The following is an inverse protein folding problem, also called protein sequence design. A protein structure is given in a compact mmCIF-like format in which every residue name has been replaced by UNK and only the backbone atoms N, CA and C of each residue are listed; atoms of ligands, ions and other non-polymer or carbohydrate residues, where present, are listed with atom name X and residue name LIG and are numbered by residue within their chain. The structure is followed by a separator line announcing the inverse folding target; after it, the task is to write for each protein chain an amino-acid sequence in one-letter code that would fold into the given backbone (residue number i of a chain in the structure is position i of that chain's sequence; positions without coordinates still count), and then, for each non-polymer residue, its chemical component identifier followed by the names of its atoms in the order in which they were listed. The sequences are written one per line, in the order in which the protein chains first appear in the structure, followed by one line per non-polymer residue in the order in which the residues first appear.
data_IF_319520638196
#
_entry.id   IF_319520638196
#
_cell.length_a   1.000
_cell.length_b   1.000
_cell.length_c   1.000
_cell.angle_alpha   90.00
_cell.angle_beta   90.00
_cell.angle_gamma   90.00
#
_symmetry.space_group_name_H-M   'P 1'
#
loop_
_entity.id
_entity.type
_entity.pdbx_description
1 polymer ?
#
# COMPACT_ATOMS: atom_id res chain seq x y z
N UNK A 1 -16.99 -10.27 -12.96
CA UNK A 1 -17.22 -9.09 -11.95
C UNK A 1 -16.11 -8.94 -11.34
N UNK A 2 -15.07 -9.34 -11.13
CA UNK A 2 -13.91 -8.45 -10.67
C UNK A 2 -13.20 -7.52 -11.20
N UNK A 3 -13.88 -7.44 -13.04
CA UNK A 3 -12.93 -6.75 -13.97
C UNK A 3 -13.70 -4.91 -13.34
N UNK A 4 -14.80 -4.78 -13.08
CA UNK A 4 -15.45 -3.83 -12.81
C UNK A 4 -15.48 -2.99 -11.55
N UNK A 5 -15.33 -3.88 -10.87
CA UNK A 5 -15.04 -3.23 -9.42
C UNK A 5 -13.62 -2.67 -9.50
N UNK A 6 -12.09 -3.51 -10.07
CA UNK A 6 -11.04 -2.68 -10.18
C UNK A 6 -11.00 -1.45 -11.37
N UNK A 7 -12.28 -1.57 -12.25
CA UNK A 7 -12.21 -0.02 -13.14
C UNK A 7 -12.71 0.93 -12.07
N UNK A 8 -13.71 0.65 -11.34
CA UNK A 8 -14.30 1.59 -11.06
C UNK A 8 -13.40 2.59 -9.16
N UNK A 9 -12.64 1.83 -9.29
CA UNK A 9 -11.07 2.00 -8.21
C UNK A 9 -10.17 2.62 -8.76
N UNK A 10 -10.27 1.69 -9.96
CA UNK A 10 -9.39 2.97 -11.16
C UNK A 10 -9.56 4.36 -11.25
N UNK A 11 -10.79 4.71 -11.49
CA UNK A 11 -11.32 5.88 -11.59
C UNK A 11 -11.46 6.83 -10.76
N UNK A 12 -11.32 6.60 -9.37
CA UNK A 12 -11.52 6.65 -7.61
C UNK A 12 -13.08 7.09 -7.48
N UNK A 13 -14.00 6.57 -8.32
CA UNK A 13 -15.28 6.65 -8.41
C UNK A 13 -15.40 5.96 -6.49
N UNK A 14 -16.11 6.69 -5.46
CA UNK A 14 -15.98 6.21 -4.30
C UNK A 14 -17.27 5.46 -3.72
N UNK A 15 -17.99 6.35 -4.91
CA UNK A 15 -19.49 5.89 -4.89
C UNK A 15 -19.77 4.82 -5.91
N UNK A 16 -19.44 4.44 -6.98
CA UNK A 16 -19.22 3.63 -7.71
C UNK A 16 -18.72 2.17 -7.17
N UNK A 17 -17.97 2.50 -6.66
CA UNK A 17 -16.69 1.24 -5.97
C UNK A 17 -17.56 0.39 -4.82
N UNK A 18 -18.24 1.54 -3.96
CA UNK A 18 -18.92 0.92 -2.63
C UNK A 18 -19.95 0.46 -3.25
N UNK A 19 -20.82 0.45 -4.30
CA UNK A 19 -21.86 -0.04 -4.89
C UNK A 19 -21.79 -1.01 -5.53
N UNK A 20 -20.50 -1.39 -6.11
CA UNK A 20 -20.09 -2.67 -6.32
C UNK A 20 -19.70 -3.71 -5.85
N UNK A 21 -19.11 -3.04 -4.45
CA UNK A 21 -18.81 -3.49 -3.29
C UNK A 21 -19.84 -4.28 -2.42
N UNK A 22 -20.68 -3.68 -2.40
CA UNK A 22 -22.14 -3.63 -1.68
C UNK A 22 -23.09 -4.83 -3.04
N UNK A 23 -22.96 -4.51 -4.08
CA UNK A 23 -23.77 -5.25 -4.82
C UNK A 23 -22.42 -6.96 -5.19
N UNK A 24 -21.71 -7.33 -5.19
CA UNK A 24 -21.06 -8.11 -5.27
C UNK A 24 -21.07 -8.86 -4.37
N UNK A 25 -21.80 -8.56 -3.14
CA UNK A 25 -21.98 -9.76 -1.96
C UNK A 25 -20.64 -9.99 -1.09
N UNK A 26 -20.64 -11.24 -0.70
CA UNK A 26 -19.77 -11.33 0.97
C UNK A 26 -19.03 -12.53 -0.14
N UNK A 27 -18.58 -12.69 -1.53
CA UNK A 27 -18.15 -13.46 -2.13
C UNK A 27 -16.80 -12.92 -3.03
N UNK A 28 -16.45 -12.13 -2.45
CA UNK A 28 -14.67 -11.73 -3.16
C UNK A 28 -13.97 -12.60 -2.40
N UNK A 29 -13.18 -13.59 -2.58
CA UNK A 29 -12.08 -13.85 -1.91
C UNK A 29 -10.47 -12.62 -2.19
N UNK A 30 -10.11 -12.75 -1.45
CA UNK A 30 -8.93 -11.33 -0.11
C UNK A 30 -8.31 -11.35 -1.63
N UNK A 31 -7.91 -12.67 -2.66
CA UNK A 31 -7.01 -12.67 -3.24
C UNK A 31 -7.40 -11.72 -4.35
N UNK A 32 -8.89 -11.52 -4.58
CA UNK A 32 -10.19 -10.50 -5.83
C UNK A 32 -9.75 -9.40 -5.17
N UNK A 33 -9.29 -9.07 -3.77
CA UNK A 33 -9.07 -7.62 -3.56
C UNK A 33 -8.33 -6.75 -3.77
N UNK A 34 -6.87 -7.39 -4.25
CA UNK A 34 -5.56 -7.30 -4.62
C UNK A 34 -5.60 -6.30 -5.73
N UNK A 35 -5.87 -6.54 -6.68
CA UNK A 35 -6.00 -5.66 -7.99
C UNK A 35 -7.10 -4.19 -7.79
N UNK A 36 -8.08 -3.79 -7.16
CA UNK A 36 -8.89 -2.61 -6.74
C UNK A 36 -7.75 -1.99 -5.52
N UNK A 37 -7.24 -2.86 -4.74
CA UNK A 37 -6.99 -2.20 -3.83
C UNK A 37 -5.57 -1.32 -4.00
N UNK A 38 -4.67 -2.15 -4.63
CA UNK A 38 -3.66 -1.28 -5.63
C UNK A 38 -4.05 -0.04 -6.49
N UNK A 39 -5.18 -0.05 -7.09
CA UNK A 39 -5.24 1.23 -7.97
C UNK A 39 -5.96 1.92 -7.34
N UNK A 40 -6.50 1.97 -6.01
CA UNK A 40 -7.11 2.82 -4.81
C UNK A 40 -5.76 3.19 -4.32
N UNK A 41 -4.49 2.56 -3.90
CA UNK A 41 -3.71 3.04 -3.61
C UNK A 41 -2.51 3.49 -4.43
N UNK A 42 -2.61 3.48 -5.38
CA UNK A 42 -2.19 4.52 -6.55
C UNK A 42 -2.47 5.92 -6.73
N UNK A 43 -3.93 5.79 -6.64
CA UNK A 43 -5.01 7.45 -6.79
C UNK A 43 -4.91 7.48 -5.75
N UNK A 44 -4.29 7.19 -4.60
CA UNK A 44 -4.19 7.51 -3.02
C UNK A 44 -5.95 7.77 -2.43
N UNK A 45 -6.66 7.31 -3.13
CA UNK A 45 -7.89 6.98 -2.01
C UNK A 45 -8.63 6.28 -1.10
N UNK A 46 -8.42 7.03 -0.05
CA UNK A 46 -8.53 6.41 1.09
C UNK A 46 -10.11 5.70 1.36
N UNK A 47 -10.90 6.43 0.53
CA UNK A 47 -12.23 6.25 0.56
C UNK A 47 -12.74 4.68 0.06
N UNK A 48 -11.85 4.43 -0.67
CA UNK A 48 -11.66 2.62 -1.21
C UNK A 48 -11.10 1.97 -0.50
N UNK A 49 -9.70 2.21 -0.07
CA UNK A 49 -8.86 1.92 0.74
C UNK A 49 -9.69 0.95 2.05
N UNK A 50 -10.27 1.98 2.55
CA UNK A 50 -10.80 1.31 3.95
C UNK A 50 -12.34 0.33 3.69
N UNK A 51 -13.18 0.37 3.16
CA UNK A 51 -13.76 -0.67 2.68
C UNK A 51 -13.36 -1.98 2.25
N UNK A 52 -12.31 -2.26 1.61
CA UNK A 52 -11.66 -2.65 1.16
C UNK A 52 -10.37 -3.75 1.84
N UNK A 53 -10.04 -3.03 2.73
CA UNK A 53 -9.75 -3.45 4.22
C UNK A 53 -10.59 -4.07 5.09
N UNK A 54 -11.49 -3.89 5.57
CA UNK A 54 -12.36 -4.07 6.03
C UNK A 54 -13.07 -5.33 5.56
N UNK A 55 -12.74 -5.54 4.03
CA UNK A 55 -13.34 -6.99 3.73
C UNK A 55 -12.28 -7.97 4.00
N UNK A 56 -11.12 -8.03 4.42
CA UNK A 56 -9.81 -8.54 4.48
C UNK A 56 -9.03 -8.77 3.46
N UNK A 57 -8.98 -7.68 2.63
CA UNK A 57 -8.05 -7.70 1.64
C UNK A 57 -6.24 -7.89 2.41
N UNK A 58 -5.49 -8.18 1.77
CA UNK A 58 -4.39 -8.58 1.97
C UNK A 58 -3.52 -7.00 2.48
N UNK A 59 -3.18 -6.59 3.91
CA UNK A 59 -2.10 -5.54 3.59
C UNK A 59 -1.36 -5.46 4.02
N UNK A 60 -0.07 -6.67 3.53
CA UNK A 60 1.06 -7.19 3.81
C UNK A 60 1.83 -6.53 2.48
N UNK A 61 1.29 -7.08 0.94
CA UNK A 61 1.56 -6.51 -0.44
C UNK A 61 2.11 -5.22 -0.19
N UNK A 62 0.24 -4.59 0.32
CA UNK A 62 -0.13 -3.37 -0.76
C UNK A 62 0.93 -2.38 0.50
N UNK A 63 1.14 -2.36 1.99
CA UNK A 63 1.32 -1.91 2.67
C UNK A 63 2.74 -1.24 1.53
N UNK A 64 3.95 -2.31 0.94
CA UNK A 64 4.98 -1.57 -0.05
C UNK A 64 4.68 -1.31 -1.45
N UNK A 65 3.07 -1.06 -1.84
CA UNK A 65 3.10 0.14 -3.10
C UNK A 65 2.31 1.64 -2.12
N UNK A 66 1.77 0.68 -1.24
CA UNK A 66 1.87 2.33 -0.48
C UNK A 66 2.79 3.32 0.25
N UNK A 67 3.98 2.81 0.15
CA UNK A 67 5.40 3.25 0.64
C UNK A 67 5.92 3.39 -0.19
N UNK A 68 6.12 2.58 -1.68
CA UNK A 68 6.68 3.59 -2.85
C UNK A 68 5.85 4.89 -3.26
N UNK A 69 4.72 4.77 -3.34
CA UNK A 69 3.98 6.38 -3.29
C UNK A 69 3.88 7.10 -2.78
N UNK A 70 4.35 7.13 -1.17
CA UNK A 70 5.18 8.04 -0.37
C UNK A 70 3.71 8.20 0.67
N UNK A 71 2.10 7.92 0.36
CA UNK A 71 1.28 8.32 1.46
C UNK A 71 1.25 7.60 2.74
N UNK A 72 1.58 8.76 3.49
CA UNK A 72 1.47 8.67 4.98
C UNK A 72 0.12 8.14 5.47
N UNK A 73 -0.61 8.59 5.34
CA UNK A 73 -2.26 8.30 5.49
C UNK A 73 -3.23 6.86 5.26
N UNK A 74 -2.59 6.79 4.11
CA UNK A 74 -2.88 5.35 3.48
C UNK A 74 -1.57 4.21 4.46
N UNK A 75 -0.62 4.31 4.42
CA UNK A 75 0.38 3.27 4.67
C UNK A 75 -0.11 3.32 6.21
N UNK A 76 -0.17 3.98 7.29
CA UNK A 76 -0.80 4.09 8.19
C UNK A 76 -2.20 3.49 8.64
N UNK A 77 -3.22 3.46 7.26
CA UNK A 77 -4.30 2.61 7.50
C UNK A 77 -4.00 0.76 7.35
N UNK A 78 -2.59 0.55 6.57
CA UNK A 78 -2.63 -0.40 5.76
C UNK A 78 -1.28 -1.22 7.47
N UNK A 79 -1.12 -0.28 7.83
CA UNK A 79 -0.15 -0.69 9.10
C UNK A 79 -1.49 -1.57 10.35
N UNK A 80 -2.32 -0.34 10.44
CA UNK A 80 -3.51 -0.69 11.18
C UNK A 80 -4.11 -2.37 11.04
N UNK A 81 -4.15 -2.30 9.63
CA UNK A 81 -4.77 -3.74 9.49
C UNK A 81 -4.04 -4.74 9.20
N UNK A 82 -2.72 -4.64 10.00
CA UNK A 82 -1.28 -5.74 10.08
C UNK A 82 -0.59 -5.87 9.09
N UNK A 83 -0.27 -4.86 8.36
CA UNK A 83 0.41 -4.59 7.56
C UNK A 83 2.18 -4.31 8.11
N UNK A 84 3.40 -5.16 7.31
CA UNK A 84 4.58 -5.40 8.01
C UNK A 84 5.13 -3.41 8.40
N UNK A 85 5.72 -2.94 9.17
CA UNK A 85 5.96 -1.90 9.53
C UNK A 85 7.36 -1.65 8.95
N UNK A 86 8.37 -3.48 9.22
CA UNK A 86 9.75 -3.26 8.62
C UNK A 86 9.42 -2.98 6.78
N UNK A 87 8.54 -3.93 6.62
CA UNK A 87 8.62 -4.22 4.51
C UNK A 87 8.05 -2.35 4.56
N UNK A 88 7.45 -1.40 5.02
CA UNK A 88 6.93 -0.26 4.52
C UNK A 88 8.30 0.54 5.04
N UNK A 89 8.98 0.66 5.79
CA UNK A 89 10.25 1.11 5.91
C UNK A 89 11.04 0.96 5.18
N UNK A 90 11.49 -0.49 4.19
CA UNK A 90 12.24 -0.61 3.72
C UNK A 90 12.09 -0.17 2.19
N UNK A 91 10.75 -0.10 1.61
CA UNK A 91 10.16 0.29 0.24
C UNK A 91 10.57 1.89 0.58
N UNK A 92 9.47 2.54 1.98
CA UNK A 92 9.64 3.89 1.77
C UNK A 92 11.05 4.75 2.14
N UNK A 93 12.18 3.86 2.96
CA UNK A 93 13.73 4.84 1.90
C UNK A 93 14.22 4.14 0.67
N UNK A 94 13.86 3.23 0.30
CA UNK A 94 14.30 2.50 -1.05
C UNK A 94 13.37 4.22 -2.28
N UNK A 95 12.57 4.52 -1.80
CA UNK A 95 11.83 4.93 -2.74
C UNK A 95 11.94 6.72 -2.28
N UNK A 96 12.81 6.70 -0.98
CA UNK A 96 13.63 8.01 -0.75
C UNK A 96 12.28 9.60 -0.14
N UNK A 97 11.51 8.34 0.84
CA UNK A 97 10.50 9.20 1.00
C UNK A 97 10.12 9.61 2.75
N UNK A 98 11.33 10.68 3.06
CA UNK A 98 12.13 11.07 3.64
C UNK A 98 10.42 11.61 4.89
N UNK A 99 9.72 11.99 4.66
CA UNK A 99 8.19 11.98 5.66
C UNK A 99 7.83 10.73 6.19
N UNK A 100 7.39 9.99 5.48
CA UNK A 100 7.72 8.64 5.75
C UNK A 100 8.05 7.60 6.35
N UNK A 101 9.49 7.92 5.75
CA UNK A 101 10.62 7.14 7.14
C UNK A 101 10.46 7.90 8.34
N UNK A 102 10.54 9.22 8.16
CA UNK A 102 10.35 9.52 9.86
C UNK A 102 9.23 8.99 10.57
N UNK A 103 8.00 9.23 9.78
CA UNK A 103 6.96 9.14 10.39
C UNK A 103 6.65 7.31 10.86
N UNK A 104 7.41 6.25 10.10
CA UNK A 104 7.87 5.03 10.40
C UNK A 104 8.61 4.74 11.62
N UNK A 105 9.74 5.44 11.74
CA UNK A 105 10.78 5.74 12.53
C UNK A 105 9.71 5.96 13.97
N UNK A 106 9.06 6.58 14.07
CA UNK A 106 8.37 7.27 15.34
C UNK A 106 7.52 5.99 15.68
N UNK A 107 6.83 5.17 14.57
CA UNK A 107 6.10 4.00 15.06
C UNK A 107 7.03 2.65 15.39
N UNK A 108 8.66 3.07 15.98
CA UNK A 108 9.43 1.90 16.20
C UNK A 108 9.76 1.36 15.11
N UNK A 109 9.69 1.24 14.09
CA UNK A 109 10.62 0.94 12.88
C UNK A 109 11.54 0.84 12.94
N UNK A 110 12.47 -0.23 12.76
CA UNK A 110 13.51 -0.69 12.37
C UNK A 110 14.17 -0.54 11.10
N UNK A 111 15.41 0.75 12.50
CA UNK A 111 16.38 1.25 11.66
C UNK A 111 17.11 1.16 10.67
N UNK A 112 17.60 0.13 10.66
CA UNK A 112 18.17 -1.04 10.10
C UNK A 112 18.28 -1.25 8.73
N UNK A 113 16.79 -1.02 8.72
CA UNK A 113 15.84 -2.06 7.68
C UNK A 113 15.61 -0.82 6.89
N UNK A 114 15.62 0.37 7.16
CA UNK A 114 15.42 1.59 6.36
C UNK A 114 17.03 1.66 5.56
N UNK A 115 17.71 2.09 6.76
CA UNK A 115 19.62 1.92 5.99
C UNK A 115 19.73 1.18 4.67
N UNK A 116 19.21 -0.49 4.80
CA UNK A 116 19.22 -1.00 4.01
C UNK A 116 18.29 -0.90 2.88
N UNK A 117 17.12 -0.42 3.12
CA UNK A 117 16.40 0.30 1.74
C UNK A 117 16.82 1.45 1.42
N UNK A 118 17.04 2.55 1.73
CA UNK A 118 18.12 3.44 1.61
C UNK A 118 19.39 3.18 0.67
N UNK A 119 20.60 2.04 1.17
CA UNK A 119 21.69 1.80 0.37
C UNK A 119 21.08 0.54 -0.64
N UNK A 120 19.64 0.08 -0.63
CA UNK A 120 19.55 -0.76 -1.94
C UNK A 120 18.88 -0.14 -3.00
N UNK A 121 18.47 0.76 -2.48
CA UNK A 121 17.48 1.79 -3.51
C UNK A 121 18.15 2.31 -5.21
N UNK A 122 17.68 2.30 -5.83
CA UNK A 122 17.64 2.76 -7.56
C UNK A 122 18.93 3.59 -7.73
N UNK A 123 20.36 4.27 -6.60
CA UNK A 123 20.83 5.15 -6.78
C UNK A 123 22.41 4.04 -6.65
N UNK A 124 22.13 2.12 -6.34
CA UNK A 124 23.17 1.92 -5.86
C UNK A 124 23.43 0.70 -7.40
N UNK A 125 22.42 0.78 -8.01
CA UNK A 125 22.81 -0.19 -9.48
C UNK A 125 24.28 0.16 -10.11
N UNK A 126 25.09 1.05 -9.70
CA UNK A 126 26.26 0.93 -10.38
C UNK A 126 27.81 1.32 -9.65
N UNK A 127 27.69 0.61 -8.98
CA UNK A 127 29.04 0.91 -7.86
C UNK A 127 29.15 -0.71 -6.81
N UNK A 128 29.11 -1.85 -7.26
CA UNK A 128 29.43 -2.93 -6.92
C UNK A 128 30.31 -3.60 -8.05
N UNK A 129 31.38 -3.13 -8.54
CA UNK A 129 32.70 -3.31 -8.92
C UNK A 129 33.04 -4.37 -7.87
N UNK A 130 32.97 -5.65 -8.34
CA UNK A 130 33.80 -6.89 -8.06
C UNK A 130 34.36 -7.17 -9.27
#
# INVERSE_FOLDING_TARGET
MNSCISAAAKTGDVALTSFFLAAAGYNLAPADLYLPLFNAISISSKGIVKPLLDRGADSKTEVRTAAEVGNIEIVEMLLNAGGDLDDAMYEAAASNHVDLVTFLLDRGANIDTGLYGAVAGPAMEFSVCC
#
